data_IF_996672477570
#
_entry.id   IF_996672477570
#
_cell.length_a   1.000
_cell.length_b   1.000
_cell.length_c   1.000
_cell.angle_alpha   90.00
_cell.angle_beta   90.00
_cell.angle_gamma   90.00
#
_symmetry.space_group_name_H-M   'P 1'
#
loop_
_entity.id
_entity.type
_entity.pdbx_description
1 polymer ?
#
# COMPACT_ATOMS: atom_id res chain seq x y z
N UNK A 1 -15.92 8.50 5.84
CA UNK A 1 -14.93 9.07 5.67
C UNK A 1 -13.15 9.44 6.58
N UNK A 2 -12.03 8.67 6.64
CA UNK A 2 -11.38 9.51 7.53
C UNK A 2 -9.88 9.16 7.43
N UNK A 3 -9.27 10.84 7.91
CA UNK A 3 -7.99 11.34 7.04
C UNK A 3 -7.07 10.12 8.17
N UNK A 4 -6.10 9.74 7.11
CA UNK A 4 -4.80 9.20 7.86
C UNK A 4 -3.87 10.21 8.63
N UNK A 5 -3.18 9.86 9.53
CA UNK A 5 -2.20 10.34 10.71
C UNK A 5 -1.16 10.18 9.92
N UNK A 6 -0.54 10.79 8.77
CA UNK A 6 0.76 10.38 8.30
C UNK A 6 2.05 10.59 9.11
N UNK A 7 2.98 10.35 8.77
CA UNK A 7 4.62 10.45 9.99
C UNK A 7 4.80 11.92 9.20
N UNK A 8 4.77 12.37 8.06
CA UNK A 8 4.95 13.66 7.59
C UNK A 8 3.93 14.35 8.12
N UNK A 9 4.63 15.60 8.57
CA UNK A 9 3.72 16.01 9.27
C UNK A 9 3.77 17.93 8.35
N UNK A 10 4.55 18.54 8.12
CA UNK A 10 4.72 19.58 7.53
C UNK A 10 5.23 19.29 5.71
N UNK A 11 4.98 20.73 5.28
CA UNK A 11 5.03 20.47 3.28
C UNK A 11 4.22 19.17 3.29
N UNK A 12 3.05 18.68 3.23
CA UNK A 12 2.35 17.37 2.89
C UNK A 12 1.80 17.70 1.17
N UNK A 13 2.41 17.24 0.35
CA UNK A 13 1.80 18.02 -0.70
C UNK A 13 0.42 17.29 -0.90
N UNK A 14 -0.23 16.26 -0.77
CA UNK A 14 -1.43 15.19 -0.25
C UNK A 14 -2.19 15.04 0.56
N UNK A 15 -3.81 14.95 0.64
CA UNK A 15 -3.80 13.82 1.57
C UNK A 15 -4.71 13.10 1.59
N UNK A 16 -4.44 11.86 2.59
CA UNK A 16 -4.45 10.40 2.26
C UNK A 16 -5.91 9.88 3.21
N UNK A 17 -6.96 9.45 2.33
CA UNK A 17 -8.29 9.46 3.36
C UNK A 17 -8.46 7.83 3.22
N UNK A 18 -9.09 6.68 4.18
CA UNK A 18 -10.02 5.81 3.77
C UNK A 18 -10.97 6.29 3.92
N UNK A 19 -11.81 6.04 2.75
CA UNK A 19 -13.30 6.29 2.35
C UNK A 19 -14.37 5.23 2.39
N UNK A 20 -14.36 4.04 2.39
CA UNK A 20 -14.96 2.65 3.05
C UNK A 20 -14.92 2.51 4.62
N UNK A 21 -15.54 1.75 5.14
CA UNK A 21 -15.59 1.06 6.92
C UNK A 21 -14.13 -0.34 6.59
N UNK A 22 -13.95 -0.14 8.17
CA UNK A 22 -12.72 -1.40 7.85
C UNK A 22 -13.56 -2.85 8.03
N UNK A 23 -13.19 -3.37 7.03
CA UNK A 23 -13.64 -5.05 6.86
C UNK A 23 -13.11 -6.41 7.57
N UNK A 24 -13.14 -7.31 7.50
CA UNK A 24 -12.82 -8.71 8.30
C UNK A 24 -11.28 -8.55 8.61
N UNK A 25 -10.30 -7.84 8.33
CA UNK A 25 -9.13 -7.75 8.24
C UNK A 25 -8.28 -6.60 9.57
N UNK A 26 -9.66 -6.00 10.26
CA UNK A 26 -9.64 -4.22 10.23
C UNK A 26 -8.94 -3.57 9.43
N UNK A 27 -8.72 -3.63 8.53
CA UNK A 27 -8.10 -2.36 7.43
C UNK A 27 -9.31 -2.31 6.47
N UNK A 28 -9.36 -1.07 6.01
CA UNK A 28 -9.98 -0.48 4.93
C UNK A 28 -9.75 -1.21 3.70
N UNK A 29 -10.47 -1.37 2.70
CA UNK A 29 -10.14 -0.99 1.36
C UNK A 29 -9.97 -0.64 0.44
N UNK A 30 -10.82 0.55 0.26
CA UNK A 30 -11.06 2.14 -0.47
C UNK A 30 -10.04 3.24 0.07
N UNK A 31 -9.00 3.60 -0.48
CA UNK A 31 -8.68 4.57 -0.20
C UNK A 31 -8.28 5.77 -0.90
N UNK A 32 -8.64 7.20 -0.83
CA UNK A 32 -8.28 8.27 -1.82
C UNK A 32 -7.11 9.07 -1.48
N UNK A 33 -6.04 9.59 -2.93
CA UNK A 33 -5.24 10.36 -2.79
C UNK A 33 -5.92 11.90 -3.55
N UNK A 34 -5.88 13.03 -2.63
CA UNK A 34 -6.69 14.56 -2.87
C UNK A 34 -5.50 15.19 -2.87
N UNK A 35 -5.41 16.06 -4.19
CA UNK A 35 -4.79 17.45 -4.19
C UNK A 35 -4.97 18.09 -2.97
N UNK A 36 -3.97 19.04 -2.17
CA UNK A 36 -3.99 20.04 -1.30
C UNK A 36 -3.80 21.13 -2.52
N UNK A 37 -5.37 21.50 -2.38
CA UNK A 37 -5.26 22.68 -3.90
C UNK A 37 -6.02 24.38 -3.07
N UNK A 38 -5.30 25.14 -2.92
CA UNK A 38 -5.80 26.50 -2.34
C UNK A 38 -7.22 26.61 -2.60
N UNK A 39 -8.11 26.64 -3.48
CA UNK A 39 -9.63 26.67 -3.75
C UNK A 39 -10.09 25.60 -3.23
N UNK A 40 -10.02 24.34 -2.43
CA UNK A 40 -10.72 23.05 -1.61
C UNK A 40 -12.09 22.55 -2.68
N UNK A 41 -11.43 22.42 -3.79
CA UNK A 41 -11.47 21.03 -4.82
C UNK A 41 -11.53 20.03 -4.36
N UNK A 42 -12.08 19.25 -4.57
CA UNK A 42 -11.70 17.57 -3.69
C UNK A 42 -11.14 16.96 -4.89
N UNK A 43 -10.35 16.92 -5.40
CA UNK A 43 -10.16 16.53 -6.64
C UNK A 43 -8.70 15.54 -6.59
N UNK A 44 -9.25 14.24 -6.65
CA UNK A 44 -8.70 12.83 -6.65
C UNK A 44 -7.68 12.83 -7.33
N UNK A 45 -6.83 12.55 -7.21
CA UNK A 45 -5.53 12.18 -7.84
C UNK A 45 -5.42 10.71 -8.19
N UNK A 46 -5.95 9.87 -6.98
CA UNK A 46 -5.81 8.20 -7.36
C UNK A 46 -6.74 7.64 -6.20
N UNK A 47 -7.69 7.07 -6.62
CA UNK A 47 -8.57 5.93 -5.56
C UNK A 47 -7.54 4.47 -5.72
N UNK A 48 -7.60 3.97 -4.76
CA UNK A 48 -6.98 3.01 -4.49
C UNK A 48 -7.89 1.68 -4.01
N UNK A 49 -8.21 0.83 -4.45
CA UNK A 49 -8.74 -0.44 -4.12
C UNK A 49 -7.88 -1.59 -4.20
N UNK A 50 -7.78 -2.05 -3.05
CA UNK A 50 -7.58 -3.62 -2.08
C UNK A 50 -8.38 -4.42 -2.23
N UNK A 51 -7.54 -5.54 -2.67
CA UNK A 51 -8.38 -6.83 -2.24
C UNK A 51 -9.05 -6.86 -1.39
N UNK A 52 -10.47 -7.10 -1.50
CA UNK A 52 -11.66 -7.51 -0.12
C UNK A 52 -11.76 -8.33 -0.54
N UNK A 53 -11.89 -10.25 0.44
CA UNK A 53 -12.34 -11.05 0.37
C UNK A 53 -11.37 -11.56 -0.31
N UNK A 54 -11.49 -13.19 0.08
CA UNK A 54 -10.19 -14.33 -0.19
C UNK A 54 -10.47 -14.69 -2.37
N UNK A 55 -8.87 -15.00 -2.35
CA UNK A 55 -8.64 -14.72 -4.60
C UNK A 55 -9.92 -15.77 -4.84
N UNK A 56 -10.26 -16.60 -4.15
CA UNK A 56 -10.90 -17.43 -4.92
C UNK A 56 -12.47 -17.41 -4.83
N UNK A 57 -13.11 -16.46 -3.97
CA UNK A 57 -14.43 -16.02 -4.17
C UNK A 57 -15.00 -15.10 -5.11
N UNK A 58 -15.91 -15.67 -5.75
CA UNK A 58 -16.98 -15.35 -6.28
C UNK A 58 -17.41 -13.62 -5.90
N UNK A 59 -17.38 -13.50 -4.89
CA UNK A 59 -18.26 -12.17 -4.22
C UNK A 59 -16.84 -11.21 -3.89
N UNK A 60 -15.84 -11.91 -4.29
CA UNK A 60 -14.47 -10.39 -3.95
C UNK A 60 -14.24 -9.52 -4.49
N UNK A 61 -14.58 -8.34 -4.19
CA UNK A 61 -13.81 -7.32 -4.74
C UNK A 61 -12.36 -7.24 -5.20
N UNK A 62 -12.05 -7.58 -6.48
CA UNK A 62 -10.37 -7.34 -7.05
C UNK A 62 -10.30 -6.16 -6.72
N UNK A 63 -8.42 -6.52 -6.09
CA UNK A 63 -7.82 -5.10 -6.19
C UNK A 63 -6.56 -5.40 -5.53
N UNK A 64 -5.73 -4.45 -5.46
CA UNK A 64 -4.48 -4.53 -5.71
C UNK A 64 -3.91 -5.19 -3.83
N UNK A 65 -2.95 -5.55 -3.55
CA UNK A 65 -2.58 -6.02 -2.02
C UNK A 65 -1.34 -5.10 -2.09
N UNK A 66 -1.17 -4.72 -0.27
CA UNK A 66 -0.14 -4.17 -0.17
C UNK A 66 1.75 -4.27 -0.88
N UNK A 67 2.08 -5.15 -1.28
CA UNK A 67 3.34 -5.72 -1.96
C UNK A 67 3.24 -5.28 -3.49
N UNK A 68 2.04 -4.73 -3.91
CA UNK A 68 1.94 -4.02 -5.50
C UNK A 68 2.64 -2.22 -4.93
N UNK A 69 2.02 -1.81 -3.90
CA UNK A 69 2.18 -0.53 -3.60
C UNK A 69 3.79 -0.71 -3.07
N UNK A 70 4.25 -1.24 -2.44
CA UNK A 70 5.51 -1.39 -1.95
C UNK A 70 6.83 -1.88 -3.11
N UNK A 71 6.24 -2.59 -4.38
CA UNK A 71 7.25 -3.17 -4.86
C UNK A 71 7.41 -1.57 -5.92
N UNK A 72 5.86 -0.97 -6.15
CA UNK A 72 6.49 0.50 -7.15
C UNK A 72 7.52 1.15 -6.56
N UNK A 73 7.09 1.81 -4.85
CA UNK A 73 7.93 2.46 -4.17
C UNK A 73 9.15 2.00 -4.63
N UNK A 74 9.13 0.87 -4.41
CA UNK A 74 10.91 -0.09 -4.22
C UNK A 74 11.39 0.38 -5.46
N UNK A 75 10.74 0.14 -6.64
CA UNK A 75 11.28 0.53 -8.31
C UNK A 75 12.47 1.64 -8.10
N UNK A 76 10.86 3.19 -7.63
CA UNK A 76 11.58 4.11 -7.33
C UNK A 76 12.52 4.48 -6.85
N UNK A 77 12.52 4.06 -5.85
CA UNK A 77 14.07 4.18 -5.11
C UNK A 77 15.00 3.73 -5.54
N UNK A 78 15.17 2.49 -6.11
CA UNK A 78 16.23 2.18 -6.57
C UNK A 78 16.10 3.23 -8.00
N UNK A 79 16.09 3.64 -8.83
CA UNK A 79 15.93 4.35 -9.73
C UNK A 79 16.79 6.05 -9.36
N UNK A 80 16.31 6.55 -8.01
CA UNK A 80 16.71 7.33 -7.39
C UNK A 80 18.07 7.23 -6.47
N UNK A 81 18.06 5.60 -6.05
CA UNK A 81 19.47 5.72 -5.34
C UNK A 81 20.70 5.52 -6.43
N UNK A 82 20.40 4.75 -7.93
CA UNK A 82 21.18 4.71 -8.20
C UNK A 82 21.44 5.86 -9.84
N UNK A 83 20.75 6.91 -9.63
CA UNK A 83 20.79 8.38 -10.41
C UNK A 83 21.20 9.52 -9.14
N UNK A 84 20.83 10.71 -9.56
CA UNK A 84 22.07 11.81 -8.79
C UNK A 84 21.07 12.78 -8.36
N UNK A 85 20.53 12.07 -7.28
CA UNK A 85 19.91 12.16 -6.49
C UNK A 85 19.84 11.07 -5.27
N UNK A 86 20.82 10.18 -5.07
CA UNK A 86 21.41 9.34 -4.14
C UNK A 86 21.42 9.96 -3.06
N UNK A 87 20.70 8.99 -1.86
CA UNK A 87 21.31 9.70 -0.10
C UNK A 87 21.24 8.41 0.28
N UNK A 88 21.95 8.12 1.18
CA UNK A 88 21.83 7.60 3.21
C UNK A 88 20.25 7.07 3.19
N UNK A 89 19.57 8.01 2.97
CA UNK A 89 18.17 7.94 4.01
C UNK A 89 17.31 7.18 2.67
N UNK A 90 17.44 7.26 1.25
CA UNK A 90 16.61 6.74 0.15
C UNK A 90 17.60 4.93 0.29
N UNK A 91 18.66 4.90 0.85
CA UNK A 91 19.15 3.38 0.67
C UNK A 91 18.83 3.07 1.58
N UNK A 92 18.35 3.58 2.76
CA UNK A 92 17.59 3.01 3.98
C UNK A 92 16.30 2.46 4.15
N UNK A 93 15.59 3.68 3.64
CA UNK A 93 14.13 3.37 3.14
C UNK A 93 14.44 2.05 2.28
N UNK A 94 15.05 2.20 0.94
CA UNK A 94 15.15 1.10 0.46
C UNK A 94 15.17 -0.18 1.02
N UNK A 95 16.39 -0.75 1.89
CA UNK A 95 16.43 -1.59 2.15
C UNK A 95 15.32 -1.86 3.51
N UNK A 96 14.17 -1.27 4.20
CA UNK A 96 13.20 -1.23 5.20
C UNK A 96 12.43 -2.10 3.91
N UNK A 97 11.88 -1.35 2.68
CA UNK A 97 10.67 -1.93 1.87
C UNK A 97 11.33 -3.22 1.53
N UNK A 98 12.44 -3.74 1.02
CA UNK A 98 13.01 -5.09 0.67
C UNK A 98 13.04 -5.97 2.00
N UNK A 99 13.09 -5.84 3.16
CA UNK A 99 12.49 -6.43 4.25
C UNK A 99 11.37 -6.96 4.42
N UNK A 100 10.44 -5.78 4.31
CA UNK A 100 8.97 -5.40 4.19
C UNK A 100 8.79 -6.65 3.48
N UNK A 101 8.84 -6.79 2.03
CA UNK A 101 8.75 -7.42 1.03
C UNK A 101 9.13 -8.99 1.02
N UNK A 102 10.18 -9.53 2.29
CA UNK A 102 10.42 -10.29 1.96
C UNK A 102 9.49 -10.86 3.10
N UNK A 103 9.51 -10.49 4.49
CA UNK A 103 8.96 -11.21 5.36
C UNK A 103 7.24 -11.05 4.57
N UNK A 104 6.71 -10.33 3.89
CA UNK A 104 5.43 -10.71 3.14
C UNK A 104 5.31 -11.94 2.33
N UNK A 105 6.32 -12.16 1.49
CA UNK A 105 6.63 -13.54 0.36
C UNK A 105 6.67 -14.43 1.55
N UNK A 106 7.34 -14.61 2.62
CA UNK A 106 7.71 -15.68 3.23
C UNK A 106 6.03 -16.22 3.95
N UNK A 107 5.18 -15.29 4.12
CA UNK A 107 3.99 -15.60 4.45
C UNK A 107 3.21 -16.37 3.44
N UNK A 108 3.22 -15.67 2.25
CA UNK A 108 3.04 -16.52 1.05
C UNK A 108 3.47 -18.01 0.78
N UNK A 109 5.00 -17.95 0.66
CA UNK A 109 5.48 -19.10 0.50
C UNK A 109 4.84 -20.41 1.35
N UNK A 110 4.88 -19.74 3.11
CA UNK A 110 4.51 -21.07 4.08
C UNK A 110 3.18 -21.21 4.00
N UNK A 111 2.16 -20.32 3.55
CA UNK A 111 0.91 -20.82 2.94
C UNK A 111 0.82 -21.67 1.61
N UNK A 112 1.62 -21.43 0.85
CA UNK A 112 1.85 -22.03 0.02
C UNK A 112 2.39 -23.28 -0.25
N UNK A 113 3.02 -23.72 1.02
CA UNK A 113 3.72 -25.04 1.23
C UNK A 113 3.15 -25.66 1.95
N UNK A 114 1.93 -25.39 2.61
CA UNK A 114 0.62 -26.03 3.13
C UNK A 114 -0.33 -25.96 2.36
N UNK A 115 -0.52 -25.32 1.41
CA UNK A 115 -1.37 -25.45 0.37
C UNK A 115 -2.79 -25.30 0.78
N UNK A 116 -2.89 -24.41 1.69
CA UNK A 116 -4.35 -23.30 1.96
C UNK A 116 -3.67 -21.98 1.33
N UNK A 117 -3.29 -21.45 0.39
CA UNK A 117 -3.09 -20.42 -0.30
C UNK A 117 -3.92 -19.44 -0.85
N UNK A 118 -4.81 -18.71 0.01
CA UNK A 118 -6.23 -17.86 -1.38
C UNK A 118 -7.00 -18.22 -0.18
N UNK A 119 -6.98 -18.92 0.48
CA UNK A 119 -8.20 -19.86 1.59
C UNK A 119 -8.31 -18.60 3.39
N UNK A 120 -9.30 -18.71 3.70
CA UNK A 120 -9.24 -18.49 5.24
C UNK A 120 -8.39 -19.53 6.47
N UNK A 121 -8.30 -20.60 5.33
CA UNK A 121 -7.70 -21.28 6.66
C UNK A 121 -6.33 -20.93 7.72
N UNK A 122 -6.02 -21.21 8.31
CA UNK A 122 -4.62 -20.63 8.96
C UNK A 122 -3.53 -21.67 9.35
#
# INVERSE_FOLDING_TARGET
MRKLNTIQKVENLNIVKAIDERGSGNANHLYKIEAIVPDDEDIPFTLIQFQNGARKDPEAITGIIDTDLLEIVRDRLKGFQSGNFATEDNAEALKHIEIALMYMNKRVMDRYERNVLGTYEK
#
